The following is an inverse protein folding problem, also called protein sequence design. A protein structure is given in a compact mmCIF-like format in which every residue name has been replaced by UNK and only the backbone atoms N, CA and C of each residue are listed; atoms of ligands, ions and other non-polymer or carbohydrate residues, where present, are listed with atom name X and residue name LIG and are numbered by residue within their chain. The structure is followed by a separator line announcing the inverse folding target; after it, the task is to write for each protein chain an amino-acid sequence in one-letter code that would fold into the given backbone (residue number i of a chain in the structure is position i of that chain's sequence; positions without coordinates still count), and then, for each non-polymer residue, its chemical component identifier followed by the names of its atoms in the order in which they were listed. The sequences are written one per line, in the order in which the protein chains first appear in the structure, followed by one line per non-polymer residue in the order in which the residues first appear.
data_IF_713609735837
#
_entry.id   IF_713609735837
#
_cell.length_a   1.000
_cell.length_b   1.000
_cell.length_c   1.000
_cell.angle_alpha   90.00
_cell.angle_beta   90.00
_cell.angle_gamma   90.00
#
_symmetry.space_group_name_H-M   'P 1'
#
loop_
_entity.id
_entity.type
_entity.pdbx_description
1 polymer ?
#
# COMPACT_ATOMS: atom_id res chain seq x y z
N UNK A 1 19.90 -8.45 -13.67
CA UNK A 1 20.59 -8.77 -12.27
C UNK A 1 19.88 -7.34 -11.35
N UNK A 2 18.78 -7.52 -10.57
CA UNK A 2 18.80 -6.62 -9.30
C UNK A 2 19.29 -6.75 -8.85
N UNK A 3 19.48 -5.47 -8.57
CA UNK A 3 20.23 -5.11 -6.94
C UNK A 3 19.95 -3.89 -6.27
N UNK A 4 18.54 -4.25 -5.07
CA UNK A 4 17.68 -3.31 -5.13
C UNK A 4 17.71 -2.65 -3.77
N UNK A 5 17.51 -1.84 -3.16
CA UNK A 5 17.33 -1.44 -1.37
C UNK A 5 15.77 -0.88 -1.36
N UNK A 6 15.32 -0.92 -0.27
CA UNK A 6 13.99 -1.17 0.58
C UNK A 6 14.45 0.53 0.88
N UNK A 7 13.73 1.63 0.55
CA UNK A 7 13.11 2.98 1.09
C UNK A 7 12.45 3.13 2.95
N UNK A 8 12.65 3.13 3.84
CA UNK A 8 11.97 3.21 4.64
C UNK A 8 10.88 3.59 4.30
N UNK A 9 9.58 4.00 5.59
CA UNK A 9 8.30 3.83 5.03
C UNK A 9 8.18 5.51 4.74
N UNK A 10 8.94 6.37 5.53
CA UNK A 10 8.69 7.87 5.19
C UNK A 10 9.22 8.61 4.31
N UNK A 11 10.23 7.98 3.46
CA UNK A 11 10.91 8.01 2.37
C UNK A 11 10.81 8.74 1.27
N UNK A 12 9.28 8.47 1.16
CA UNK A 12 8.77 9.03 -0.17
C UNK A 12 7.56 9.60 -0.04
N UNK A 13 7.21 10.28 1.02
CA UNK A 13 6.22 11.49 1.66
C UNK A 13 5.85 12.85 1.57
N UNK A 14 7.33 13.13 0.96
CA UNK A 14 7.71 14.75 0.13
C UNK A 14 8.51 14.41 -0.60
N UNK A 15 8.33 15.83 -1.64
CA UNK A 15 8.97 15.61 -2.97
C UNK A 15 10.69 16.14 -2.70
N UNK A 16 11.10 16.49 -1.60
CA UNK A 16 12.20 17.19 -0.80
C UNK A 16 12.77 15.50 -0.85
N UNK A 17 12.33 14.67 0.42
CA UNK A 17 12.88 13.20 0.78
C UNK A 17 12.93 12.28 -0.82
N UNK A 18 12.21 12.32 -1.42
CA UNK A 18 12.45 11.81 -3.17
C UNK A 18 13.33 12.14 -3.68
N UNK A 19 13.78 13.81 -3.63
CA UNK A 19 14.67 14.16 -4.67
C UNK A 19 16.29 14.11 -3.10
N UNK A 20 15.97 13.78 -2.21
CA UNK A 20 16.87 13.60 -1.44
C UNK A 20 17.85 12.19 -1.72
N UNK A 21 16.88 10.82 -1.68
CA UNK A 21 17.34 9.60 -1.10
C UNK A 21 17.82 8.89 -2.65
N UNK A 22 16.96 9.65 -3.68
CA UNK A 22 17.42 8.49 -5.21
C UNK A 22 18.67 8.66 -5.59
N UNK A 23 19.54 9.89 -5.56
CA UNK A 23 20.83 10.09 -5.84
C UNK A 23 21.69 9.28 -5.02
N UNK A 24 21.47 9.10 -3.35
CA UNK A 24 22.11 8.14 -2.42
C UNK A 24 21.78 7.02 -2.58
N UNK A 25 21.12 6.45 -3.55
CA UNK A 25 20.53 5.41 -3.48
C UNK A 25 21.38 4.74 -4.59
N UNK A 26 21.77 5.39 -5.74
CA UNK A 26 22.59 5.39 -6.72
C UNK A 26 23.80 5.22 -6.61
N UNK A 27 24.56 6.50 -6.03
CA UNK A 27 25.95 6.12 -5.08
C UNK A 27 26.21 4.91 -4.37
N UNK A 28 25.49 4.34 -3.70
CA UNK A 28 25.52 2.61 -3.01
C UNK A 28 25.17 2.00 -4.15
N UNK A 29 25.36 2.07 -5.59
CA UNK A 29 25.59 1.30 -6.60
C UNK A 29 24.55 0.26 -6.74
N UNK A 30 23.28 0.71 -6.08
CA UNK A 30 22.13 0.36 -6.83
C UNK A 30 21.38 0.70 -7.96
N UNK A 31 20.71 -0.50 -8.50
CA UNK A 31 20.26 0.07 -10.03
C UNK A 31 18.24 -0.29 -9.71
N UNK A 32 17.85 -0.57 -8.43
CA UNK A 32 16.08 -0.42 -8.27
C UNK A 32 16.43 -0.24 -6.92
N UNK A 33 14.95 0.76 -6.77
CA UNK A 33 14.27 1.27 -5.49
C UNK A 33 13.35 0.38 -5.12
N UNK A 34 13.03 0.34 -3.81
CA UNK A 34 11.47 -0.69 -3.35
C UNK A 34 11.32 0.95 -2.86
N UNK A 35 9.97 1.67 -3.10
CA UNK A 35 9.29 2.36 -2.93
C UNK A 35 7.78 2.58 -2.05
N UNK A 36 7.52 2.97 -1.21
CA UNK A 36 6.04 2.95 -0.83
C UNK A 36 5.59 3.68 -1.07
N UNK A 37 4.58 3.39 -1.41
CA UNK A 37 2.94 4.52 -1.26
C UNK A 37 2.09 4.47 -0.66
N UNK A 38 1.69 5.17 0.38
CA UNK A 38 0.92 5.57 1.28
C UNK A 38 -0.78 5.72 0.82
N UNK A 39 -1.62 4.92 1.37
CA UNK A 39 -3.14 5.44 0.57
C UNK A 39 -3.19 7.15 1.58
N UNK A 40 -3.31 7.05 2.59
CA UNK A 40 -3.47 8.31 2.90
C UNK A 40 -3.16 9.86 2.24
N UNK A 41 -1.70 9.63 2.12
CA UNK A 41 -1.20 10.89 1.04
C UNK A 41 -1.73 10.76 -0.26
N UNK A 42 -1.79 9.48 -1.39
CA UNK A 42 -2.21 8.92 -1.92
C UNK A 42 -4.09 9.77 -2.55
N UNK A 43 -5.10 9.37 -1.73
CA UNK A 43 -6.20 9.88 -1.88
C UNK A 43 -6.45 10.39 -0.22
N UNK A 44 -6.24 11.69 0.05
CA UNK A 44 -6.66 12.15 0.93
C UNK A 44 -8.02 12.63 1.33
N UNK A 45 -8.64 12.64 0.21
CA UNK A 45 -10.13 12.96 0.42
C UNK A 45 -10.79 11.94 -0.56
N UNK A 46 -12.02 11.03 -0.19
CA UNK A 46 -12.08 10.16 -0.80
C UNK A 46 -12.69 10.44 -2.64
N UNK A 47 -11.83 9.35 -3.11
CA UNK A 47 -12.38 9.97 -5.12
C UNK A 47 -11.07 10.84 -5.57
N UNK A 48 -10.60 11.71 -4.50
CA UNK A 48 -9.48 12.53 -4.75
C UNK A 48 -8.16 12.33 -4.76
N UNK A 49 -7.56 12.07 -5.80
CA UNK A 49 -6.28 11.09 -5.78
C UNK A 49 -5.07 12.01 -6.24
N UNK A 50 -4.49 12.51 -5.41
CA UNK A 50 -3.03 13.22 -5.95
C UNK A 50 -1.48 12.40 -6.03
N UNK A 51 -1.26 12.09 -7.26
CA UNK A 51 -0.12 11.50 -8.33
C UNK A 51 0.87 12.28 -7.92
N UNK A 52 1.24 13.37 -7.06
CA UNK A 52 2.35 13.89 -6.84
C UNK A 52 3.76 13.33 -6.13
N UNK A 53 3.68 12.32 -5.68
CA UNK A 53 4.39 11.77 -5.15
C UNK A 53 4.62 10.32 -5.98
N UNK A 54 3.71 9.99 -6.85
CA UNK A 54 3.98 8.39 -7.84
C UNK A 54 4.91 9.60 -8.74
N UNK A 55 4.56 10.59 -9.60
CA UNK A 55 4.92 11.02 -10.43
C UNK A 55 6.54 11.13 -10.14
N UNK A 56 6.62 12.24 -9.08
CA UNK A 56 8.15 12.32 -8.33
C UNK A 56 9.00 11.43 -8.39
N UNK A 57 8.58 10.30 -7.88
CA UNK A 57 9.36 9.26 -7.51
C UNK A 57 9.87 8.04 -8.70
N UNK A 58 9.18 7.95 -9.42
CA UNK A 58 9.17 7.67 -10.94
C UNK A 58 10.22 8.83 -12.05
N UNK A 59 10.16 10.31 -11.51
CA UNK A 59 10.63 11.29 -12.65
C UNK A 59 12.29 10.67 -11.73
N UNK A 60 12.79 11.14 -10.64
CA UNK A 60 13.56 11.09 -9.63
C UNK A 60 14.16 9.95 -10.11
N UNK A 61 13.77 8.08 -9.69
CA UNK A 61 14.19 6.97 -10.24
C UNK A 61 14.93 7.42 -11.74
N UNK A 62 13.90 7.80 -12.81
CA UNK A 62 14.54 7.88 -14.01
C UNK A 62 15.88 8.57 -14.63
N UNK A 63 16.06 9.92 -13.31
CA UNK A 63 17.16 11.04 -13.94
C UNK A 63 18.52 10.32 -13.25
N UNK A 64 17.92 8.98 -12.15
CA UNK A 64 19.23 8.55 -11.60
C UNK A 64 19.48 7.29 -12.23
N UNK A 65 19.11 6.74 -13.13
CA UNK A 65 18.93 5.45 -13.70
C UNK A 65 19.02 4.35 -12.57
N UNK A 66 17.64 4.34 -12.18
CA UNK A 66 17.14 3.50 -11.13
C UNK A 66 15.80 2.63 -11.84
N UNK A 67 15.24 1.42 -11.20
CA UNK A 67 13.89 0.80 -11.64
C UNK A 67 13.41 1.59 -10.42
N UNK A 68 12.35 1.40 -10.26
CA UNK A 68 11.04 1.14 -9.27
C UNK A 68 10.22 -0.05 -8.90
N UNK A 69 10.50 -0.36 -7.94
CA UNK A 69 9.39 -1.60 -7.15
C UNK A 69 8.35 -0.56 -6.40
N UNK A 70 7.20 -0.35 -6.51
CA UNK A 70 6.28 0.35 -5.96
C UNK A 70 5.82 -0.76 -4.60
N UNK A 71 5.42 -0.59 -3.28
CA UNK A 71 5.09 -0.86 -2.15
C UNK A 71 3.76 -0.28 -2.00
N UNK A 72 2.59 -0.95 -2.47
CA UNK A 72 1.27 -0.35 -1.95
C UNK A 72 1.10 -0.56 -0.58
N UNK A 73 1.01 0.34 0.08
CA UNK A 73 0.35 0.36 1.64
C UNK A 73 -1.16 0.87 1.45
N UNK A 74 -1.86 0.11 1.02
CA UNK A 74 -3.36 0.51 1.29
C UNK A 74 -4.17 -0.33 2.33
N UNK A 75 -5.40 -0.94 2.81
CA UNK A 75 -5.97 -1.00 3.54
C UNK A 75 -4.98 -2.27 4.66
N UNK A 76 -3.74 -2.45 4.20
CA UNK A 76 -2.90 -3.24 5.02
C UNK A 76 -1.42 -2.88 5.23
N UNK A 77 -0.96 -2.27 5.79
CA UNK A 77 0.58 -2.21 5.78
C UNK A 77 0.80 -3.54 6.71
N UNK A 78 0.97 -3.58 7.97
CA UNK A 78 0.71 -4.55 8.76
C UNK A 78 0.06 -4.55 9.86
N UNK A 79 0.17 -5.39 10.99
CA UNK A 79 -0.74 -5.18 11.70
C UNK A 79 -1.01 -4.23 13.33
N UNK A 80 0.01 -3.39 12.91
CA UNK A 80 0.63 -2.36 14.12
C UNK A 80 0.41 -0.81 13.11
N UNK A 81 0.57 -0.89 11.88
CA UNK A 81 0.47 0.24 11.23
C UNK A 81 -0.37 0.34 10.10
N UNK A 82 -1.23 1.43 10.02
CA UNK A 82 -1.83 1.12 9.08
C UNK A 82 -1.97 2.66 8.31
N UNK A 83 -1.75 2.68 6.67
CA UNK A 83 -1.85 4.16 6.11
C UNK A 83 -2.97 3.94 5.19
N UNK A 84 -3.90 3.80 5.61
CA UNK A 84 -5.70 4.22 5.21
C UNK A 84 -5.63 5.47 5.19
N UNK A 85 -6.45 6.32 4.72
CA UNK A 85 -7.18 8.17 4.58
C UNK A 85 -7.98 8.08 5.79
N UNK A 86 -7.63 9.67 6.35
CA UNK A 86 -8.42 9.93 7.48
C UNK A 86 -10.36 9.20 6.66
N UNK A 87 -10.32 9.61 5.99
CA UNK A 87 -11.97 9.30 5.68
C UNK A 87 -12.33 7.99 5.76
N UNK A 88 -11.55 7.07 5.63
CA UNK A 88 -11.55 5.77 5.96
C UNK A 88 -11.65 5.58 7.19
N UNK A 89 -11.01 5.83 8.06
CA UNK A 89 -10.75 5.29 9.65
C UNK A 89 -11.99 6.06 10.13
N UNK A 90 -12.17 7.52 10.06
CA UNK A 90 -13.67 7.60 10.58
C UNK A 90 -14.83 6.91 10.48
N UNK A 91 -15.11 6.17 9.11
CA UNK A 91 -15.99 5.05 8.71
C UNK A 91 -15.98 3.67 9.49
N UNK A 92 -15.10 3.65 10.24
CA UNK A 92 -14.38 2.17 11.26
C UNK A 92 -15.63 1.63 11.85
N UNK A 93 -16.55 2.08 12.08
CA UNK A 93 -17.81 1.92 12.84
C UNK A 93 -19.03 1.20 11.88
N UNK A 94 -19.24 1.78 10.92
CA UNK A 94 -20.59 1.84 9.95
C UNK A 94 -20.08 1.09 8.80
N UNK A 95 -19.23 1.55 7.85
CA UNK A 95 -18.58 0.76 6.82
C UNK A 95 -17.59 -0.01 6.41
N UNK A 96 -16.24 0.03 7.16
CA UNK A 96 -15.08 -0.86 7.18
C UNK A 96 -14.77 -1.08 8.44
N UNK A 97 -15.43 -2.36 8.83
CA UNK A 97 -15.21 -3.17 10.15
C UNK A 97 -13.79 -3.09 10.41
N UNK A 98 -13.27 -3.01 11.41
CA UNK A 98 -11.66 -2.90 12.04
C UNK A 98 -11.37 -5.03 11.94
N UNK A 99 -10.37 -5.25 12.16
CA UNK A 99 -9.80 -6.52 12.95
C UNK A 99 -10.06 -6.65 14.19
N UNK A 100 -10.70 -7.54 14.93
CA UNK A 100 -10.70 -7.89 15.99
C UNK A 100 -9.78 -9.09 16.79
N UNK A 101 -9.03 -8.88 17.77
CA UNK A 101 -8.51 -10.25 18.51
C UNK A 101 -9.31 -11.00 18.77
N UNK A 102 -9.16 -11.92 19.37
CA UNK A 102 -10.42 -13.33 19.70
C UNK A 102 -10.93 -12.74 20.78
N UNK A 103 -10.49 -11.50 21.37
CA UNK A 103 -11.05 -11.12 23.27
C UNK A 103 -11.91 -10.14 22.59
N UNK A 104 -12.45 -10.02 21.44
CA UNK A 104 -13.16 -8.54 20.74
C UNK A 104 -12.05 -6.94 20.89
N UNK A 105 -10.75 -7.16 20.70
CA UNK A 105 -10.48 -5.74 21.20
C UNK A 105 -9.99 -5.32 19.51
N UNK A 106 -10.49 -4.10 19.18
CA UNK A 106 -10.42 -3.42 17.73
C UNK A 106 -8.80 -3.27 17.65
N UNK A 107 -7.82 -3.49 16.66
CA UNK A 107 -6.90 -2.90 15.90
C UNK A 107 -7.34 -2.03 15.05
N UNK A 108 -5.92 -1.43 14.73
CA UNK A 108 -6.08 -0.20 14.19
C UNK A 108 -6.12 -0.84 12.48
N UNK A 109 -6.09 -1.65 11.78
CA UNK A 109 -6.28 -1.90 10.94
C UNK A 109 -7.64 -2.48 10.36
N UNK A 110 -8.46 -2.53 9.22
CA UNK A 110 -9.47 -2.70 8.22
C UNK A 110 -9.38 -4.46 8.18
N UNK A 111 -10.26 -5.15 8.46
CA UNK A 111 -10.57 -6.22 8.23
C UNK A 111 -10.67 -6.87 6.60
N UNK A 112 -9.51 -7.29 5.87
CA UNK A 112 -9.68 -7.86 4.70
C UNK A 112 -10.94 -8.73 4.05
N UNK A 113 -11.00 -8.99 5.30
CA UNK A 113 -12.91 -10.47 4.64
C UNK A 113 -13.65 -9.09 4.53
N UNK A 114 -13.63 -8.28 4.71
CA UNK A 114 -14.96 -6.50 4.15
C UNK A 114 -14.73 -6.42 2.87
N UNK A 115 -15.87 -6.88 2.10
CA UNK A 115 -16.15 -6.44 0.41
C UNK A 115 -16.25 -4.84 0.71
N UNK A 116 -16.46 -4.32 1.86
CA UNK A 116 -16.21 -2.82 1.49
C UNK A 116 -14.73 -2.31 1.69
N UNK A 117 -14.12 -2.70 2.33
CA UNK A 117 -12.86 -2.33 2.37
C UNK A 117 -11.71 -3.01 1.56
N UNK A 118 -12.09 -3.78 0.85
CA UNK A 118 -11.48 -4.15 -0.65
C UNK A 118 -12.03 -3.31 -1.93
N UNK A 119 -13.72 -3.36 -1.84
CA UNK A 119 -14.00 -2.43 -2.80
C UNK A 119 -13.36 -1.10 -3.07
N UNK A 120 -12.90 -0.45 -1.64
CA UNK A 120 -12.21 1.14 -1.59
C UNK A 120 -11.08 0.90 -1.79
N UNK A 121 -10.43 0.20 -1.16
CA UNK A 121 -8.43 -0.39 -1.57
C UNK A 121 -8.45 -0.49 -3.16
N UNK A 122 -9.29 -1.60 -3.73
CA UNK A 122 -9.07 -1.39 -4.88
C UNK A 122 -9.25 -0.67 -6.17
N UNK A 123 -10.08 0.65 -5.96
CA UNK A 123 -10.87 1.28 -6.72
C UNK A 123 -9.00 2.35 -6.27
N UNK A 124 -8.56 2.56 -5.21
CA UNK A 124 -7.54 4.12 -5.11
C UNK A 124 -6.03 3.43 -5.83
N UNK A 125 -5.99 1.21 -5.64
CA UNK A 125 -4.94 0.43 -6.26
C UNK A 125 -4.70 0.88 -7.75
N UNK A 126 -6.33 0.73 -7.83
CA UNK A 126 -6.68 0.95 -10.18
C UNK A 126 -6.54 2.18 -9.96
N UNK A 127 -6.50 3.06 -9.39
CA UNK A 127 -6.04 4.89 -9.95
C UNK A 127 -4.75 4.78 -10.21
N UNK A 128 -3.98 3.99 -9.05
CA UNK A 128 -2.46 3.99 -8.95
C UNK A 128 -1.95 3.19 -10.55
N UNK A 129 -2.36 2.28 -10.70
CA UNK A 129 -2.35 1.15 -11.97
C UNK A 129 -2.76 2.05 -13.22
N UNK A 130 -3.60 2.48 -13.07
CA UNK A 130 -3.81 3.64 -13.99
C UNK A 130 -2.86 4.55 -14.70
N UNK A 131 -2.64 5.52 -13.43
CA UNK A 131 -1.49 6.13 -13.74
C UNK A 131 0.35 6.17 -14.07
N UNK A 132 0.23 5.06 -13.72
CA UNK A 132 1.96 3.93 -14.20
C UNK A 132 1.92 4.08 -15.80
N UNK A 133 0.70 3.21 -15.76
CA UNK A 133 0.23 3.04 -17.36
C UNK A 133 0.36 4.40 -17.93
N UNK A 134 -0.20 5.11 -17.68
CA UNK A 134 -0.49 6.19 -18.80
C UNK A 134 0.91 7.45 -18.44
N UNK A 135 1.48 7.07 -17.50
CA UNK A 135 3.14 7.92 -17.57
C UNK A 135 4.19 7.31 -17.53
N UNK A 136 4.19 5.77 -17.87
CA UNK A 136 5.49 5.16 -17.47
C UNK A 136 5.16 3.67 -18.40
N UNK A 137 4.77 3.68 -18.79
CA UNK A 137 4.79 2.69 -20.34
C UNK A 137 5.61 2.54 -21.24
N UNK A 138 6.14 3.60 -21.61
CA UNK A 138 7.33 3.44 -22.76
C UNK A 138 8.54 3.24 -21.85
N UNK A 139 8.96 4.08 -20.66
CA UNK A 139 9.89 4.30 -20.06
C UNK A 139 10.35 3.02 -19.06
N UNK A 140 9.01 2.35 -19.11
CA UNK A 140 9.54 1.00 -17.76
C UNK A 140 10.43 1.24 -16.68
N UNK A 141 10.01 2.52 -15.93
CA UNK A 141 10.74 2.94 -14.91
C UNK A 141 10.45 2.30 -13.55
N UNK A 142 9.26 1.77 -13.78
CA UNK A 142 8.55 0.43 -12.53
C UNK A 142 8.31 -0.87 -12.92
N UNK A 143 8.67 -1.57 -12.98
CA UNK A 143 8.84 -3.16 -12.84
C UNK A 143 8.19 -4.01 -12.08
N UNK A 144 7.24 -3.68 -11.18
CA UNK A 144 7.30 -4.46 -10.14
C UNK A 144 5.97 -3.81 -9.21
N UNK A 145 4.98 -3.37 -8.98
CA UNK A 145 3.97 -3.07 -8.11
C UNK A 145 4.22 -4.31 -6.37
N UNK A 146 3.85 -4.47 -5.62
CA UNK A 146 3.80 -5.30 -4.38
C UNK A 146 2.18 -4.62 -3.82
N UNK A 147 1.66 -5.45 -3.72
CA UNK A 147 0.11 -5.22 -3.21
C UNK A 147 0.06 -5.44 -2.32
N UNK A 148 -0.21 -4.33 -1.06
CA UNK A 148 0.17 -4.82 0.39
C UNK A 148 1.42 -4.84 1.04
N UNK A 149 1.52 -5.07 2.24
CA UNK A 149 2.66 -5.91 3.17
C UNK A 149 2.14 -6.44 4.37
N UNK A 150 3.24 -7.42 4.79
CA UNK A 150 2.89 -8.51 6.20
C UNK A 150 1.69 -8.34 6.54
N UNK A 151 0.87 -9.35 5.60
CA UNK A 151 -0.52 -9.10 6.00
C UNK A 151 -0.77 -10.45 6.96
N UNK A 152 0.36 -11.02 7.70
CA UNK A 152 -0.10 -11.35 8.91
C UNK A 152 -0.42 -10.61 10.26
N UNK A 153 -1.40 -11.52 11.25
CA UNK A 153 -1.46 -10.52 12.42
C UNK A 153 -0.54 -10.99 13.61
N UNK A 154 -0.37 -10.21 14.45
CA UNK A 154 0.92 -10.38 15.00
C UNK A 154 0.55 -10.68 16.84
N UNK A 155 -0.78 -9.70 16.74
CA UNK A 155 -1.69 -9.76 18.32
C UNK A 155 -2.64 -10.91 18.15
N UNK A 156 -3.25 -11.56 17.01
CA UNK A 156 -3.83 -13.34 17.26
C UNK A 156 -3.49 -13.64 15.74
N UNK A 157 -3.64 -15.34 15.79
CA UNK A 157 -3.87 -15.61 14.66
C UNK A 157 -4.44 -15.31 13.52
N UNK A 158 -5.59 -14.60 13.56
CA UNK A 158 -6.23 -14.14 12.45
C UNK A 158 -7.13 -12.87 13.07
N UNK A 159 -8.32 -12.65 11.75
CA UNK A 159 -9.06 -11.44 12.05
C UNK A 159 -10.28 -12.24 13.00
N UNK A 160 -10.87 -11.54 14.51
CA UNK A 160 -12.12 -12.37 14.84
C UNK A 160 -13.33 -11.91 14.55
N UNK A 161 -13.31 -10.60 13.67
CA UNK A 161 -14.38 -9.98 13.30
C UNK A 161 -15.37 -10.45 13.04
N UNK A 162 -16.69 -10.54 12.51
CA UNK A 162 -17.97 -11.54 12.68
C UNK A 162 -17.59 -11.88 10.98
N UNK A 163 -17.37 -10.80 10.28
CA UNK A 163 -17.08 -11.44 8.76
C UNK A 163 -16.18 -12.32 8.26
N UNK A 164 -15.25 -11.99 9.51
CA UNK A 164 -14.11 -13.26 9.33
C UNK A 164 -14.65 -14.23 9.69
N UNK A 165 -14.93 -14.59 11.16
CA UNK A 165 -15.58 -15.73 11.67
C UNK A 165 -16.30 -16.75 10.93
N UNK A 166 -16.87 -15.62 9.85
CA UNK A 166 -18.07 -16.01 9.25
C UNK A 166 -17.41 -16.82 7.93
N UNK A 167 -16.48 -16.37 7.45
CA UNK A 167 -15.39 -16.91 6.16
C UNK A 167 -14.89 -17.75 6.90
N UNK A 168 -14.12 -18.05 7.91
CA UNK A 168 -13.33 -19.10 9.17
C UNK A 168 -14.35 -20.43 8.94
N UNK A 169 -15.52 -19.99 9.39
CA UNK A 169 -16.53 -21.42 9.45
C UNK A 169 -16.82 -21.74 8.46
N UNK A 170 -17.10 -21.53 6.91
CA UNK A 170 -17.43 -22.15 6.16
C UNK A 170 -16.25 -23.34 5.30
N UNK A 171 -17.00 -23.44 4.05
CA UNK A 171 -15.96 -24.16 3.52
C UNK A 171 -14.53 -23.16 2.95
N UNK A 172 -13.70 -24.01 2.40
CA UNK A 172 -12.41 -24.10 1.65
C UNK A 172 -13.16 -23.73 -0.10
N UNK A 173 -13.39 -22.51 -0.48
CA UNK A 173 -13.81 -22.23 -1.95
C UNK A 173 -12.86 -23.53 -2.65
N UNK A 174 -14.13 -23.61 -3.99
CA UNK A 174 -13.72 -25.12 -4.43
C UNK A 174 -12.31 -24.56 -5.89
N UNK A 175 -11.90 -23.18 -5.58
CA UNK A 175 -11.12 -23.05 -6.42
C UNK A 175 -9.98 -22.48 -6.12
N UNK A 176 -9.61 -23.19 -4.61
CA UNK A 176 -8.28 -22.68 -3.92
C UNK A 176 -7.58 -24.38 -3.72
#
# INVERSE_FOLDING_TARGET
LIIGGELSNSATTSVADIADVMPRMKALGLNTVLAPICWDLFEPVEGEYDFTLVDRTIQQARQNNLKVVFLWFGAWKNSMSCYAPLWFKKDFVKKYPRCLTRSGKPLEIASPCSTEVLQADNRAFARLMQRIADTDREAQTVIMVQIENEIGMLEDARDHSPVADKLFAGAVPDEL
#
